data_IF_018606328646
#
_entry.id   IF_018606328646
#
_cell.length_a   1.000
_cell.length_b   1.000
_cell.length_c   1.000
_cell.angle_alpha   90.00
_cell.angle_beta   90.00
_cell.angle_gamma   90.00
#
_symmetry.space_group_name_H-M   'P 1'
#
loop_
_entity.id
_entity.type
_entity.pdbx_description
1 polymer ?
#
# COMPACT_ATOMS: atom_id res chain seq x y z
N UNK A 1 22.01 12.44 -20.82
CA UNK A 1 21.36 11.82 -21.65
C UNK A 1 19.90 11.15 -20.76
N UNK A 2 19.29 10.34 -21.51
CA UNK A 2 18.45 9.96 -20.38
C UNK A 2 18.91 8.57 -19.80
N UNK A 3 18.62 7.90 -18.58
CA UNK A 3 18.91 7.59 -18.13
C UNK A 3 17.81 5.99 -17.94
N UNK A 4 18.00 4.70 -18.45
CA UNK A 4 17.11 3.82 -18.69
C UNK A 4 16.94 2.95 -16.86
N UNK A 5 15.87 2.26 -16.67
CA UNK A 5 15.82 1.58 -15.69
C UNK A 5 16.88 0.42 -15.32
N UNK A 6 17.08 0.14 -14.44
CA UNK A 6 18.39 -0.99 -14.10
C UNK A 6 17.94 -1.71 -13.02
N UNK A 7 16.97 -1.36 -12.44
CA UNK A 7 16.29 -2.09 -10.80
C UNK A 7 15.45 -3.43 -11.40
N UNK A 8 14.89 -3.53 -12.67
CA UNK A 8 14.35 -4.80 -12.78
C UNK A 8 14.63 -4.97 -14.52
N UNK A 9 14.48 -6.11 -14.61
CA UNK A 9 14.59 -6.64 -15.73
C UNK A 9 13.64 -6.96 -17.03
N UNK A 10 13.26 -7.07 -17.96
CA UNK A 10 12.05 -7.25 -18.75
C UNK A 10 11.44 -8.02 -18.73
N UNK A 11 10.57 -8.91 -18.04
CA UNK A 11 10.18 -10.47 -18.03
C UNK A 11 8.89 -10.52 -18.37
N UNK A 12 8.08 -10.68 -19.75
CA UNK A 12 7.31 -10.83 -19.90
C UNK A 12 6.41 -11.75 -18.84
N UNK A 13 4.72 -11.62 -18.43
CA UNK A 13 4.50 -12.22 -17.58
C UNK A 13 4.08 -13.94 -18.12
N UNK A 14 3.75 -14.04 -19.89
CA UNK A 14 3.66 -15.01 -20.41
C UNK A 14 4.76 -16.39 -20.55
N UNK A 15 6.10 -15.72 -19.74
CA UNK A 15 7.01 -16.57 -19.82
C UNK A 15 7.72 -17.03 -18.69
N UNK A 16 7.21 -16.32 -17.23
CA UNK A 16 7.45 -16.60 -16.61
C UNK A 16 7.16 -17.94 -15.58
N UNK A 17 7.75 -18.65 -14.79
CA UNK A 17 7.36 -19.81 -14.27
C UNK A 17 6.38 -19.89 -13.14
N UNK A 18 5.66 -20.61 -13.54
CA UNK A 18 4.06 -20.62 -12.65
C UNK A 18 4.36 -20.56 -11.57
N UNK A 19 3.44 -19.36 -10.65
CA UNK A 19 3.29 -19.27 -9.14
C UNK A 19 1.92 -19.84 -8.57
N UNK A 20 2.07 -20.62 -7.92
CA UNK A 20 0.92 -21.44 -6.92
C UNK A 20 0.69 -20.83 -5.74
N UNK A 21 -0.69 -19.91 -5.16
CA UNK A 21 -1.01 -20.03 -4.05
C UNK A 21 -1.29 -20.76 -3.31
N UNK A 22 -1.36 -20.59 -1.78
CA UNK A 22 -1.54 -21.74 -0.64
C UNK A 22 -3.57 -21.99 -1.16
N UNK A 23 -3.74 -23.33 -0.79
CA UNK A 23 -5.08 -23.74 -0.76
C UNK A 23 -5.57 -24.35 -2.56
N UNK A 24 -4.53 -23.69 -3.53
CA UNK A 24 -5.05 -23.69 -4.49
C UNK A 24 -5.57 -22.08 -5.07
N UNK A 25 -6.03 -21.33 -4.25
CA UNK A 25 -5.86 -20.06 -4.88
C UNK A 25 -5.54 -19.76 -5.72
N UNK A 26 -6.16 -19.03 -7.04
CA UNK A 26 -5.57 -18.16 -7.51
C UNK A 26 -5.07 -16.87 -7.50
N UNK A 27 -5.95 -15.72 -6.92
CA UNK A 27 -5.68 -14.65 -6.44
C UNK A 27 -5.42 -14.54 -5.33
N UNK A 28 -3.94 -14.08 -4.62
CA UNK A 28 -3.37 -13.28 -3.40
C UNK A 28 -3.76 -11.70 -3.53
N UNK A 29 -5.12 -11.75 -2.44
CA UNK A 29 -5.43 -9.92 -2.31
C UNK A 29 -5.09 -9.56 -1.03
N UNK A 30 -4.82 -8.57 -0.86
CA UNK A 30 -4.37 -7.81 -0.11
C UNK A 30 -4.99 -6.44 -0.11
N UNK A 31 -5.77 -5.69 1.22
CA UNK A 31 -6.05 -4.29 1.54
C UNK A 31 -4.37 -3.56 2.04
N UNK A 32 -4.35 -2.95 1.08
CA UNK A 32 -3.06 -1.56 1.92
C UNK A 32 -4.10 -0.72 2.01
N UNK A 33 -3.86 -0.77 3.70
CA UNK A 33 -4.61 0.28 4.28
C UNK A 33 -3.42 1.62 4.74
N UNK A 34 -3.01 2.53 3.90
CA UNK A 34 -2.41 3.88 4.21
C UNK A 34 -3.29 5.00 4.76
N UNK A 35 -1.86 4.97 6.14
CA UNK A 35 -2.45 5.54 7.41
C UNK A 35 -1.45 6.73 7.28
N UNK A 36 -1.70 8.19 7.20
CA UNK A 36 -0.96 8.92 6.90
C UNK A 36 -1.25 10.22 8.09
N UNK A 37 -0.09 11.20 8.02
CA UNK A 37 0.14 12.40 8.69
C UNK A 37 0.98 13.14 7.72
N UNK A 38 -0.06 14.85 7.58
CA UNK A 38 0.06 15.92 6.85
C UNK A 38 0.37 16.71 7.75
N UNK A 39 1.24 17.75 7.01
CA UNK A 39 1.57 19.00 7.76
C UNK A 39 0.43 20.20 7.38
N UNK A 40 -0.18 21.30 8.47
CA UNK A 40 -0.58 21.94 7.94
C UNK A 40 0.01 23.31 7.18
N UNK A 41 0.99 22.81 7.34
CA UNK A 41 1.67 24.38 6.55
C UNK A 41 2.50 23.68 5.59
N UNK A 42 2.74 22.27 5.15
CA UNK A 42 3.01 21.55 3.76
C UNK A 42 1.94 21.55 2.90
N UNK A 43 2.30 21.14 1.53
CA UNK A 43 1.37 20.74 0.72
C UNK A 43 1.24 19.52 1.02
N UNK A 44 -0.09 18.99 0.17
CA UNK A 44 -0.43 17.31 0.44
C UNK A 44 -1.63 16.99 -0.54
N UNK A 45 -2.18 15.57 -0.10
CA UNK A 45 -3.24 15.59 -1.36
C UNK A 45 -4.84 16.39 -0.74
N UNK A 46 -5.22 17.11 -2.27
CA UNK A 46 -5.97 17.85 -2.30
C UNK A 46 -7.37 17.49 -2.46
N UNK A 47 -8.63 17.86 -1.72
CA UNK A 47 -9.90 17.32 -2.45
C UNK A 47 -10.54 18.74 -3.17
N UNK A 48 -9.98 19.51 -3.00
CA UNK A 48 -10.61 20.83 -3.41
C UNK A 48 -9.09 21.87 -4.10
N UNK A 49 -8.62 21.60 -4.99
CA UNK A 49 -7.56 22.49 -5.40
C UNK A 49 -7.37 23.75 -5.45
N UNK A 50 -8.65 24.89 -5.61
CA UNK A 50 -8.83 25.78 -5.42
C UNK A 50 -8.27 26.18 -4.33
N UNK A 51 -8.04 26.09 -2.83
CA UNK A 51 -7.24 26.09 -1.81
C UNK A 51 -5.79 25.53 -1.53
N UNK A 52 -5.54 24.56 -2.40
CA UNK A 52 -4.31 23.60 -1.91
C UNK A 52 -2.95 24.41 -1.61
N UNK A 53 -3.01 25.80 -2.57
CA UNK A 53 -1.60 26.46 -2.47
C UNK A 53 -1.73 27.49 -1.04
N UNK A 54 -2.72 27.51 -0.29
CA UNK A 54 -2.83 28.57 0.67
C UNK A 54 -2.33 27.62 1.86
N UNK A 55 -1.06 28.71 2.84
CA UNK A 55 -1.23 28.30 4.58
C UNK A 55 -1.56 28.94 5.34
N UNK A 56 -1.98 28.94 6.40
CA UNK A 56 -2.95 27.49 6.36
C UNK A 56 -4.04 27.14 5.12
N UNK A 57 -3.77 26.05 5.23
CA UNK A 57 -5.08 25.43 4.42
C UNK A 57 -6.27 24.08 4.98
N UNK A 58 -7.15 24.99 6.37
CA UNK A 58 -7.77 24.41 6.81
C UNK A 58 -8.77 23.69 6.15
N UNK A 59 -9.32 23.83 4.86
CA UNK A 59 -10.43 22.94 4.42
C UNK A 59 -9.76 21.93 3.95
N UNK A 60 -8.80 21.16 3.03
CA UNK A 60 -7.52 20.11 2.57
C UNK A 60 -6.84 19.56 3.85
N UNK A 61 -6.64 20.29 4.85
CA UNK A 61 -5.40 19.87 5.59
C UNK A 61 -6.93 19.00 6.87
N UNK A 62 -7.84 19.97 7.26
CA UNK A 62 -9.16 19.15 7.62
C UNK A 62 -9.48 17.60 7.10
N UNK A 63 -10.37 17.89 5.91
CA UNK A 63 -10.45 16.96 5.39
C UNK A 63 -9.05 15.65 5.29
N UNK A 64 -7.75 15.48 5.28
CA UNK A 64 -6.94 14.75 5.36
C UNK A 64 -6.93 14.38 7.07
N UNK A 65 -7.03 15.47 7.61
CA UNK A 65 -7.18 15.38 9.23
C UNK A 65 -8.70 14.05 9.91
N UNK A 66 -9.74 14.23 9.05
CA UNK A 66 -10.88 13.66 8.74
C UNK A 66 -10.38 11.54 9.50
N UNK A 67 -9.33 11.37 8.56
CA UNK A 67 -9.07 9.66 8.52
C UNK A 67 -8.81 9.68 9.72
N UNK A 68 -7.17 9.63 10.66
CA UNK A 68 -6.85 9.74 12.02
C UNK A 68 -8.03 9.90 13.32
N UNK A 69 -8.61 10.80 12.79
CA UNK A 69 -9.79 11.05 13.73
C UNK A 69 -11.22 10.06 13.95
N UNK A 70 -11.62 9.76 12.66
CA UNK A 70 -12.60 9.14 12.46
C UNK A 70 -12.86 8.37 11.35
N UNK A 71 -12.02 7.99 10.17
CA UNK A 71 -12.50 7.70 9.21
C UNK A 71 -11.46 6.09 9.43
N UNK A 72 -10.33 5.95 10.11
CA UNK A 72 -9.65 4.83 10.19
C UNK A 72 -10.78 4.01 11.09
N UNK A 73 -11.15 4.17 12.08
CA UNK A 73 -12.00 3.73 13.06
C UNK A 73 -13.30 2.87 11.96
N UNK A 74 -13.74 3.66 11.06
CA UNK A 74 -14.76 3.14 10.41
C UNK A 74 -14.43 1.90 9.62
N UNK A 75 -13.47 2.07 8.97
CA UNK A 75 -12.52 1.26 7.81
C UNK A 75 -12.03 0.00 8.97
N UNK A 76 -11.90 -0.17 10.19
CA UNK A 76 -11.76 -0.95 11.05
C UNK A 76 -13.23 -1.74 11.34
N UNK A 77 -14.00 -1.30 11.20
CA UNK A 77 -15.16 -2.02 11.44
C UNK A 77 -15.44 -3.00 10.29
N UNK A 78 -15.19 -3.11 8.77
CA UNK A 78 -15.49 -3.82 7.86
C UNK A 78 -14.59 -4.53 7.81
N UNK A 79 -12.91 -4.25 8.10
CA UNK A 79 -11.76 -5.17 8.23
C UNK A 79 -12.00 -6.57 9.26
N UNK A 80 -12.94 -5.93 10.45
CA UNK A 80 -12.69 -6.82 11.47
C UNK A 80 -14.27 -8.19 10.95
N UNK A 81 -15.37 -7.47 10.35
CA UNK A 81 -16.43 -8.15 9.84
C UNK A 81 -16.06 -9.27 8.93
N UNK A 82 -14.92 -8.97 7.70
CA UNK A 82 -14.58 -9.82 6.78
C UNK A 82 -13.17 -11.07 7.68
N UNK A 83 -12.62 -9.99 8.95
CA UNK A 83 -11.50 -10.76 8.86
C UNK A 83 -10.34 -10.42 8.35
N UNK A 84 -9.94 -9.45 7.91
CA UNK A 84 -8.89 -8.81 7.04
C UNK A 84 -7.88 -7.91 8.19
N UNK A 85 -6.80 -8.70 7.63
CA UNK A 85 -5.60 -8.37 8.26
C UNK A 85 -4.89 -7.07 7.27
N UNK A 86 -4.83 -5.88 7.42
CA UNK A 86 -4.63 -5.07 6.85
C UNK A 86 -2.73 -4.81 6.47
N UNK A 87 -2.33 -4.49 5.57
CA UNK A 87 -1.32 -4.47 4.78
C UNK A 87 -0.91 -2.64 5.56
N UNK A 88 -0.48 -2.17 6.48
CA UNK A 88 -0.06 -0.84 6.79
C UNK A 88 0.51 -0.27 6.56
N UNK A 89 0.13 0.97 5.71
CA UNK A 89 1.65 1.57 4.99
C UNK A 89 1.54 2.59 5.86
N UNK A 90 2.57 2.92 7.08
CA UNK A 90 2.53 3.98 8.08
C UNK A 90 3.75 4.69 8.07
N UNK A 91 2.98 6.33 7.83
CA UNK A 91 4.17 7.15 8.24
C UNK A 91 4.63 6.85 9.56
N UNK A 92 5.77 7.18 9.97
CA UNK A 92 6.26 6.81 11.11
C UNK A 92 5.98 8.34 11.91
N UNK A 93 5.45 9.48 11.79
CA UNK A 93 4.93 10.49 12.66
C UNK A 93 3.54 9.96 12.85
N UNK A 94 2.56 8.95 12.01
CA UNK A 94 1.44 8.81 12.36
C UNK A 94 1.75 7.57 14.48
N UNK A 95 2.65 7.30 14.15
CA UNK A 95 3.35 6.22 15.31
C UNK A 95 3.70 6.94 16.30
N UNK A 96 3.91 8.06 16.34
CA UNK A 96 4.20 8.95 17.67
C UNK A 96 2.67 9.79 18.17
N UNK A 97 2.52 10.51 16.85
CA UNK A 97 1.31 11.13 17.43
C UNK A 97 -0.31 10.37 17.27
N UNK A 98 -0.41 9.22 17.37
CA UNK A 98 -1.45 8.50 17.39
C UNK A 98 -1.47 7.10 17.88
N UNK A 99 -0.75 7.00 18.78
CA UNK A 99 -0.73 5.58 19.87
C UNK A 99 -1.82 4.83 19.71
N UNK A 100 -3.19 5.10 19.22
CA UNK A 100 -4.02 4.23 19.67
C UNK A 100 -4.88 3.73 18.54
N UNK A 101 -3.82 4.25 16.97
CA UNK A 101 -4.48 3.35 16.16
C UNK A 101 -3.22 2.60 15.75
N UNK A 102 -1.51 2.74 16.25
CA UNK A 102 -0.70 1.09 16.62
C UNK A 102 -0.85 0.52 17.51
N UNK A 103 -2.23 0.64 19.07
CA UNK A 103 -2.58 -0.34 19.59
C UNK A 103 -3.63 -1.11 18.79
N UNK A 104 -4.48 -0.77 18.16
CA UNK A 104 -5.53 -1.33 17.34
C UNK A 104 -5.06 -2.00 16.18
N UNK A 105 -3.94 -1.62 15.31
CA UNK A 105 -3.47 -2.63 14.38
C UNK A 105 -2.53 -3.52 15.22
N UNK A 106 -2.19 -3.66 16.32
CA UNK A 106 -1.37 -4.57 17.17
C UNK A 106 -2.24 -5.84 17.65
N UNK A 107 -3.16 -5.22 17.73
CA UNK A 107 -4.25 -6.31 18.43
C UNK A 107 -4.90 -7.23 17.31
N UNK A 108 -4.79 -6.29 16.10
CA UNK A 108 -5.37 -6.99 14.10
C UNK A 108 -4.81 -7.90 13.79
N UNK A 109 -2.39 -8.01 14.30
CA UNK A 109 -2.22 -8.42 13.85
C UNK A 109 -1.67 -7.98 12.32
N UNK A 110 -1.43 -6.54 11.97
CA UNK A 110 -1.33 -6.16 10.80
C UNK A 110 -0.04 -6.57 10.62
N UNK A 111 0.48 -6.39 9.17
CA UNK A 111 1.71 -6.65 8.99
C UNK A 111 2.12 -4.88 8.02
N UNK A 112 3.33 -4.54 9.10
CA UNK A 112 3.60 -2.64 9.21
C UNK A 112 4.57 -2.94 7.99
N UNK A 113 3.98 -1.58 6.86
CA UNK A 113 5.01 -1.66 5.67
C UNK A 113 5.68 0.33 6.16
N UNK A 114 6.79 0.50 6.22
CA UNK A 114 7.36 2.21 6.26
C UNK A 114 6.82 2.47 5.15
N UNK A 115 6.33 3.72 5.20
CA UNK A 115 5.77 4.43 4.29
C UNK A 115 6.18 6.25 4.73
N UNK A 116 7.46 6.35 4.53
CA UNK A 116 7.95 7.65 4.99
C UNK A 116 7.82 8.31 6.47
N UNK A 117 7.89 9.53 6.74
CA UNK A 117 8.06 10.32 7.93
C UNK A 117 6.57 10.84 8.13
N UNK A 118 6.07 11.26 6.55
CA UNK A 118 5.05 12.07 6.41
C UNK A 118 4.59 12.19 5.11
N UNK A 119 3.26 12.04 4.52
CA UNK A 119 2.93 12.78 3.16
C UNK A 119 3.12 13.63 2.66
N UNK A 120 3.42 14.35 3.52
CA UNK A 120 3.74 16.09 3.14
C UNK A 120 5.42 15.83 2.74
N UNK A 121 6.25 15.20 2.81
CA UNK A 121 7.60 14.61 2.70
C UNK A 121 7.86 13.58 2.10
N UNK A 122 8.27 14.02 0.63
CA UNK A 122 8.21 12.78 -0.69
C UNK A 122 10.43 13.14 -0.41
N UNK A 123 10.37 11.62 -1.54
CA UNK A 123 11.47 11.42 -1.15
C UNK A 123 12.23 11.50 -2.31
N UNK A 124 11.63 11.50 -3.34
CA UNK A 124 12.45 12.36 -4.36
C UNK A 124 13.43 13.49 -4.46
N UNK A 125 14.65 13.22 -4.70
CA UNK A 125 15.40 14.40 -5.41
C UNK A 125 16.51 14.48 -4.04
N UNK A 126 16.37 13.65 -2.68
CA UNK A 126 17.22 13.25 -2.03
C UNK A 126 18.42 12.70 -2.16
N UNK A 127 19.50 13.40 -1.38
CA UNK A 127 20.99 12.54 -2.04
C UNK A 127 20.84 11.38 -1.24
N UNK A 128 21.64 10.23 -1.53
CA UNK A 128 22.06 9.25 -0.72
C UNK A 128 22.27 8.83 0.94
N UNK A 129 23.16 10.05 0.93
CA UNK A 129 23.35 9.88 2.70
C UNK A 129 21.94 10.62 3.19
N UNK A 130 21.71 11.78 2.65
CA UNK A 130 20.40 11.89 3.14
C UNK A 130 19.16 11.51 3.57
N UNK A 131 18.59 10.35 2.27
CA UNK A 131 17.96 9.19 2.19
C UNK A 131 18.06 8.14 3.38
N UNK A 132 19.23 7.69 3.40
CA UNK A 132 19.67 6.82 4.36
C UNK A 132 19.50 6.82 5.48
N UNK A 133 19.27 8.44 6.21
CA UNK A 133 19.42 8.77 7.38
C UNK A 133 17.94 8.89 7.52
N UNK A 134 17.25 9.17 6.98
CA UNK A 134 15.65 9.20 7.01
C UNK A 134 14.81 8.17 6.96
N UNK A 135 15.24 7.64 5.82
CA UNK A 135 15.15 5.28 5.77
C UNK A 135 15.10 5.23 7.62
N UNK A 136 16.56 5.25 7.88
CA UNK A 136 16.91 4.67 9.21
C UNK A 136 16.32 5.27 10.19
N UNK A 137 15.71 6.15 10.28
CA UNK A 137 15.10 6.92 11.58
C UNK A 137 13.49 6.82 11.01
N UNK A 138 13.08 6.22 10.00
CA UNK A 138 11.42 5.89 10.03
C UNK A 138 11.59 4.60 10.26
N UNK A 139 12.53 3.60 10.15
CA UNK A 139 12.18 2.15 10.03
C UNK A 139 12.61 1.88 11.59
N UNK A 140 13.47 2.64 12.10
CA UNK A 140 13.82 2.64 13.46
C UNK A 140 12.65 3.38 14.71
N UNK A 141 11.63 4.28 14.11
CA UNK A 141 10.49 4.38 14.96
C UNK A 141 9.57 3.52 15.01
N UNK A 142 9.15 3.42 13.65
CA UNK A 142 7.93 2.13 13.32
C UNK A 142 8.33 1.11 14.16
N UNK A 143 9.50 0.43 14.10
CA UNK A 143 10.68 -0.79 14.96
C UNK A 143 9.81 -1.11 16.09
N UNK A 144 10.31 0.38 17.02
CA UNK A 144 9.76 0.83 18.33
C UNK A 144 8.59 1.31 18.81
N UNK A 145 7.54 1.33 17.89
CA UNK A 145 6.29 2.33 18.33
C UNK A 145 5.21 0.30 17.90
N UNK A 146 5.54 -0.46 16.65
CA UNK A 146 5.00 -1.92 16.59
C UNK A 146 5.35 -3.16 17.49
N UNK A 147 6.54 -2.95 17.60
CA UNK A 147 7.37 -3.95 18.42
C UNK A 147 7.80 -4.63 17.14
N UNK A 148 7.62 -4.53 15.77
CA UNK A 148 8.07 -5.67 14.91
C UNK A 148 8.94 -4.40 13.49
N UNK A 149 10.00 -5.40 13.19
CA UNK A 149 10.25 -4.30 11.92
C UNK A 149 9.93 -4.24 10.93
N UNK A 150 9.98 -3.25 10.47
CA UNK A 150 8.90 -3.45 8.86
C UNK A 150 9.89 -3.89 8.28
N UNK A 151 9.18 -4.50 7.17
CA UNK A 151 9.43 -5.87 5.99
C UNK A 151 9.26 -5.29 4.59
N UNK A 152 8.23 -4.31 4.63
CA UNK A 152 7.96 -3.94 3.17
C UNK A 152 8.32 -2.08 2.98
N UNK A 153 8.06 -1.58 2.18
CA UNK A 153 8.44 -0.20 1.87
C UNK A 153 7.36 0.43 0.85
N UNK A 154 6.67 1.59 0.85
CA UNK A 154 5.80 2.43 -0.29
C UNK A 154 6.53 3.84 -0.12
N UNK A 155 7.10 4.01 -0.99
CA UNK A 155 7.22 5.61 -0.64
C UNK A 155 5.86 6.64 -0.40
N UNK A 156 6.39 7.65 0.19
CA UNK A 156 5.12 8.76 -0.05
C UNK A 156 5.02 9.72 -1.45
N UNK A 157 3.49 8.82 -1.94
CA UNK A 157 2.97 9.39 -2.74
C UNK A 157 3.69 8.48 -4.28
N UNK A 158 4.36 7.15 -3.80
CA UNK A 158 5.26 6.15 -4.86
C UNK A 158 6.47 7.15 -5.37
N UNK A 159 6.94 7.77 -4.18
CA UNK A 159 8.18 8.24 -4.69
C UNK A 159 10.01 8.01 -4.52
N UNK A 160 10.74 7.52 -4.90
CA UNK A 160 11.76 7.23 -4.78
C UNK A 160 13.27 8.00 -5.10
N UNK A 161 14.24 7.42 -4.93
CA UNK A 161 15.03 7.75 -5.74
C UNK A 161 15.87 6.61 -5.96
N UNK A 162 16.60 6.77 -7.11
CA UNK A 162 17.54 5.94 -7.91
C UNK A 162 18.30 4.72 -6.73
N UNK A 163 18.58 5.21 -5.55
CA UNK A 163 19.49 4.21 -4.35
C UNK A 163 18.27 3.81 -3.33
N UNK A 164 16.86 3.99 -3.75
CA UNK A 164 15.74 3.50 -1.99
C UNK A 164 15.91 1.95 -2.09
N UNK A 165 15.64 1.36 -3.34
CA UNK A 165 15.97 -0.22 -3.24
C UNK A 165 16.88 -0.74 -2.56
N UNK A 166 18.28 0.12 -2.70
CA UNK A 166 19.53 -0.18 -1.95
C UNK A 166 19.87 -0.02 -0.66
N UNK A 167 19.33 0.95 -0.69
CA UNK A 167 18.77 1.57 0.90
C UNK A 167 18.13 0.65 1.89
N UNK A 168 17.09 0.59 1.13
CA UNK A 168 16.06 -0.57 1.91
C UNK A 168 16.06 -1.76 2.26
N UNK A 169 17.32 -2.82 1.43
CA UNK A 169 18.07 -3.57 1.33
C UNK A 169 19.00 -3.70 2.98
N UNK A 170 19.88 -2.69 2.37
CA UNK A 170 21.10 -2.70 3.76
C UNK A 170 20.07 -1.94 5.30
N UNK A 171 18.99 -1.95 5.39
CA UNK A 171 18.24 -1.70 6.23
C UNK A 171 17.13 -3.15 6.74
N UNK A 172 17.85 -4.16 5.95
CA UNK A 172 17.27 -5.56 6.05
C UNK A 172 15.24 -5.55 5.57
N UNK A 173 14.75 -4.29 4.61
CA UNK A 173 13.45 -4.55 4.01
C UNK A 173 13.85 -5.72 3.05
N UNK A 174 12.91 -6.25 2.77
CA UNK A 174 12.64 -7.42 1.53
C UNK A 174 11.77 -7.03 0.53
N UNK A 175 10.90 -5.92 0.37
CA UNK A 175 10.10 -5.59 -0.75
C UNK A 175 9.45 -4.20 -0.75
N UNK A 176 9.20 -3.56 -2.12
CA UNK A 176 8.54 -2.38 -2.12
C UNK A 176 7.44 -2.66 -3.01
N UNK A 177 6.47 -1.34 -2.87
CA UNK A 177 4.76 -1.86 -3.31
C UNK A 177 4.63 -0.29 -4.57
N UNK A 178 6.32 0.12 -4.63
CA UNK A 178 6.13 2.01 -5.41
C UNK A 178 6.33 1.44 -6.78
N UNK A 179 6.43 0.10 -7.75
CA UNK A 179 6.46 0.05 -9.14
C UNK A 179 5.35 -1.03 -9.18
N UNK A 180 4.61 -0.23 -10.04
CA UNK A 180 2.99 -0.41 -10.04
C UNK A 180 2.61 -1.55 -11.69
N UNK A 181 3.59 -2.15 -11.84
CA UNK A 181 3.97 -2.68 -12.89
C UNK A 181 3.98 -3.72 -13.50
N UNK A 182 3.05 -4.53 -12.50
CA UNK A 182 2.76 -5.92 -13.00
C UNK A 182 1.50 -6.50 -12.02
N UNK A 183 1.33 -8.16 -12.32
CA UNK A 183 0.37 -8.76 -11.30
C UNK A 183 0.94 -9.98 -10.87
N UNK A 184 2.23 -9.85 -10.48
CA UNK A 184 2.67 -10.86 -10.01
C UNK A 184 4.17 -9.86 -9.45
N UNK A 185 4.45 -10.32 -8.10
CA UNK A 185 6.05 -10.44 -7.27
C UNK A 185 6.81 -10.40 -8.56
N UNK A 186 8.04 -10.03 -8.33
CA UNK A 186 9.25 -10.56 -9.16
C UNK A 186 10.36 -9.58 -8.13
N UNK A 187 11.70 -10.34 -8.62
CA UNK A 187 12.95 -9.67 -8.02
C UNK A 187 13.55 -8.45 -8.43
N UNK A 188 13.96 -7.69 -7.76
CA UNK A 188 14.69 -6.63 -8.15
C UNK A 188 16.16 -7.21 -8.18
N UNK A 189 16.94 -6.22 -9.46
CA UNK A 189 18.17 -6.54 -9.07
C UNK A 189 19.25 -6.21 -7.97
N UNK A 190 18.56 -6.02 -7.34
CA UNK A 190 18.85 -5.65 -5.67
C UNK A 190 19.25 -6.72 -4.45
N UNK A 191 20.22 -7.78 -4.28
CA UNK A 191 19.99 -8.86 -4.02
C UNK A 191 18.69 -8.51 -2.84
N UNK A 192 18.09 -9.78 -2.44
CA UNK A 192 16.98 -9.90 -1.31
C UNK A 192 15.73 -9.21 -1.78
N UNK A 193 15.48 -8.14 -2.74
CA UNK A 193 14.91 -7.14 -2.55
C UNK A 193 13.61 -7.99 -3.64
N UNK A 194 12.09 -7.41 -3.18
CA UNK A 194 11.34 -7.95 -4.16
C UNK A 194 10.14 -6.78 -4.48
N UNK A 195 10.01 -6.40 -5.55
CA UNK A 195 8.69 -5.82 -6.45
C UNK A 195 7.54 -6.52 -6.15
N UNK A 196 6.29 -6.03 -5.06
CA UNK A 196 4.97 -6.45 -4.72
C UNK A 196 3.75 -5.78 -5.69
N UNK A 197 2.88 -6.48 -6.20
CA UNK A 197 2.04 -5.52 -6.93
C UNK A 197 1.08 -4.21 -5.89
N UNK A 198 1.14 -3.11 -6.23
CA UNK A 198 -0.05 -2.32 -5.70
C UNK A 198 -0.57 -1.45 -6.93
N UNK A 199 -1.65 -0.73 -6.23
CA UNK A 199 -2.12 -0.66 -7.63
C UNK A 199 -2.63 0.98 -7.50
N UNK A 200 -2.43 1.82 -8.49
CA UNK A 200 -2.93 3.58 -8.64
C UNK A 200 -4.08 3.52 -9.56
N UNK A 201 -4.74 2.21 -10.12
CA UNK A 201 -6.27 2.56 -10.48
C UNK A 201 -7.13 1.92 -9.64
N UNK A 202 -7.02 1.07 -8.68
CA UNK A 202 -7.66 0.40 -7.58
C UNK A 202 -7.20 1.19 -6.16
N UNK A 203 -7.01 2.50 -6.37
CA UNK A 203 -6.79 3.40 -5.65
C UNK A 203 -8.26 4.14 -5.03
N UNK A 204 -8.42 4.40 -3.85
CA UNK A 204 -9.55 4.80 -3.79
C UNK A 204 -9.30 6.70 -3.85
N UNK A 205 -7.99 7.26 -3.54
CA UNK A 205 -7.64 8.76 -4.10
C UNK A 205 -7.61 8.67 -5.87
N UNK A 206 -7.12 8.18 -6.21
CA UNK A 206 -7.58 7.38 -7.97
C UNK A 206 -8.74 7.37 -8.16
N UNK A 207 -9.52 7.03 -7.58
CA UNK A 207 -11.14 6.37 -8.25
C UNK A 207 -11.97 8.53 -7.60
N UNK A 208 -11.48 8.08 -6.25
CA UNK A 208 -12.54 9.30 -5.97
C UNK A 208 -12.31 10.35 -6.17
N UNK A 209 -11.12 10.89 -5.86
CA UNK A 209 -10.19 12.20 -6.24
C UNK A 209 -9.97 12.53 -7.23
N UNK A 210 -8.70 11.74 -7.86
CA UNK A 210 -8.65 12.16 -9.37
C UNK A 210 -9.46 12.31 -10.22
N UNK A 211 -10.12 10.84 -10.40
CA UNK A 211 -11.38 10.52 -11.53
C UNK A 211 -12.55 11.40 -11.47
N UNK A 212 -12.74 11.42 -10.16
CA UNK A 212 -14.35 11.65 -9.79
C UNK A 212 -15.18 10.81 -9.80
N UNK A 213 -14.97 9.58 -9.79
CA UNK A 213 -15.64 8.40 -10.17
C UNK A 213 -16.74 8.52 -8.73
N UNK A 214 -17.93 7.49 -8.33
CA UNK A 214 -19.04 7.39 -7.63
C UNK A 214 -18.70 5.86 -6.78
N UNK A 215 -19.12 6.06 -6.15
CA UNK A 215 -19.30 4.71 -5.12
C UNK A 215 -19.61 3.48 -5.83
N UNK A 216 -20.58 3.38 -6.22
CA UNK A 216 -21.34 2.26 -7.76
C UNK A 216 -19.80 1.61 -8.77
N UNK A 217 -19.12 2.75 -9.19
CA UNK A 217 -18.03 2.68 -9.97
C UNK A 217 -16.88 2.54 -9.49
N UNK A 218 -16.56 2.20 -7.84
CA UNK A 218 -15.30 1.55 -7.30
C UNK A 218 -16.16 0.09 -7.09
N UNK A 219 -17.28 -0.17 -6.62
CA UNK A 219 -17.74 -1.33 -6.50
C UNK A 219 -17.39 -2.18 -8.11
N UNK A 220 -17.78 -1.97 -9.48
CA UNK A 220 -17.69 -2.31 -10.53
C UNK A 220 -16.19 -2.71 -11.10
N UNK A 221 -15.56 -1.57 -10.56
CA UNK A 221 -14.10 -1.37 -10.74
C UNK A 221 -13.10 -2.67 -10.04
N UNK A 222 -13.62 -3.32 -8.61
CA UNK A 222 -13.17 -3.98 -7.82
C UNK A 222 -13.68 -5.42 -8.34
N UNK A 223 -14.48 -5.34 -8.72
CA UNK A 223 -15.53 -6.63 -9.09
C UNK A 223 -14.92 -7.31 -10.20
N UNK A 224 -14.67 -6.15 -11.69
CA UNK A 224 -13.90 -6.49 -12.41
C UNK A 224 -12.86 -6.70 -12.80
N UNK A 225 -12.23 -5.77 -11.89
CA UNK A 225 -10.71 -6.42 -11.73
C UNK A 225 -10.28 -7.91 -11.18
N UNK A 226 -11.29 -8.06 -9.56
CA UNK A 226 -10.99 -9.52 -9.66
C UNK A 226 -11.02 -10.45 -10.30
N UNK A 227 -13.11 -10.68 -11.49
CA UNK A 227 -12.97 -11.31 -12.26
C UNK A 227 -11.59 -11.57 -13.47
N UNK A 228 -11.23 -10.83 -14.11
CA UNK A 228 -10.15 -10.74 -15.27
C UNK A 228 -8.88 -11.27 -14.40
N UNK A 229 -8.41 -10.83 -13.37
CA UNK A 229 -7.24 -11.39 -12.68
C UNK A 229 -7.55 -12.58 -12.45
N UNK A 230 -9.03 -13.45 -11.77
CA UNK A 230 -8.53 -14.81 -10.97
C UNK A 230 -9.16 -15.26 -12.72
N UNK A 231 -9.51 -14.76 -13.66
CA UNK A 231 -9.70 -15.80 -15.39
C UNK A 231 -8.17 -15.87 -15.90
N UNK A 232 -7.24 -14.60 -15.33
CA UNK A 232 -5.76 -14.86 -16.10
C UNK A 232 -5.36 -15.72 -15.07
N UNK A 233 -5.52 -16.02 -14.10
CA UNK A 233 -5.12 -16.74 -12.88
C UNK A 233 -5.28 -18.21 -13.11
N UNK A 234 -5.04 -19.03 -14.36
CA UNK A 234 -5.62 -19.69 -14.69
C UNK A 234 -4.81 -21.15 -14.86
N UNK A 235 -3.53 -20.66 -15.09
CA UNK A 235 -2.06 -21.50 -15.30
C UNK A 235 -0.97 -20.62 -13.64
N UNK A 236 -0.95 -19.53 -13.34
CA UNK A 236 -0.52 -18.78 -12.86
C UNK A 236 -1.14 -17.59 -11.92
N UNK A 237 -0.65 -18.03 -10.86
CA UNK A 237 -1.25 -16.97 -9.69
C UNK A 237 -0.95 -15.26 -9.93
N UNK A 238 -2.32 -14.87 -9.75
CA UNK A 238 -1.87 -13.15 -9.72
C UNK A 238 -1.73 -12.20 -8.15
N UNK A 239 -1.53 -11.08 -8.24
CA UNK A 239 -2.14 -10.24 -6.86
C UNK A 239 -2.66 -9.15 -6.95
N UNK A 240 -3.75 -9.02 -6.26
CA UNK A 240 -4.87 -7.80 -6.28
C UNK A 240 -4.57 -7.11 -4.96
N UNK A 241 -4.01 -5.70 -4.93
CA UNK A 241 -4.08 -4.75 -4.10
C UNK A 241 -5.18 -3.80 -4.22
N UNK A 242 -6.18 -3.50 -3.06
CA UNK A 242 -6.95 -2.22 -2.43
C UNK A 242 -6.35 -1.23 -1.86
N UNK A 243 -5.84 -0.54 -2.61
CA UNK A 243 -5.52 0.69 -1.65
C UNK A 243 -6.60 1.55 -1.15
N UNK A 244 -6.69 1.81 0.16
CA UNK A 244 -7.46 2.34 0.70
C UNK A 244 -7.07 3.79 1.88
N UNK A 245 -7.38 5.16 1.86
CA UNK A 245 -6.91 6.19 2.72
C UNK A 245 -8.38 6.32 3.66
N UNK A 246 -8.18 6.50 4.71
CA UNK A 246 -9.16 6.65 6.14
C UNK A 246 -9.76 8.02 6.06
N UNK A 247 -9.14 8.96 5.26
CA UNK A 247 -10.12 10.03 5.36
C UNK A 247 -11.10 10.21 3.78
N UNK A 248 -10.83 9.33 2.69
CA UNK A 248 -11.47 8.86 1.79
C UNK A 248 -12.47 8.08 1.74
N UNK A 249 -12.16 6.60 1.82
CA UNK A 249 -13.39 5.41 2.13
C UNK A 249 -13.86 5.59 3.67
N UNK A 250 -13.25 6.11 4.24
CA UNK A 250 -13.74 6.17 5.52
C UNK A 250 -14.99 7.22 5.84
N UNK A 251 -14.52 8.19 5.10
CA UNK A 251 -16.30 8.88 4.57
C UNK A 251 -17.61 8.34 4.74
N UNK A 252 -18.72 8.90 5.92
CA UNK A 252 -19.46 7.61 5.82
C UNK A 252 -20.66 7.51 4.54
N UNK A 253 -20.80 8.47 3.47
CA UNK A 253 -21.28 7.89 1.88
C UNK A 253 -20.48 7.08 1.41
N UNK A 254 -19.19 6.63 1.62
CA UNK A 254 -18.50 5.76 0.92
C UNK A 254 -18.67 4.70 1.55
N UNK A 255 -18.59 4.28 2.90
CA UNK A 255 -18.94 3.33 3.55
C UNK A 255 -19.35 1.60 2.79
N UNK A 256 -20.55 2.16 2.66
CA UNK A 256 -21.26 1.10 2.42
C UNK A 256 -21.03 0.68 1.01
N UNK A 257 -20.41 1.53 0.11
CA UNK A 257 -19.89 0.76 -1.19
C UNK A 257 -18.24 0.19 -1.11
N UNK A 258 -17.86 0.38 0.65
CA UNK A 258 -16.63 -0.37 0.72
C UNK A 258 -16.62 -1.81 1.15
N UNK A 259 -18.07 -1.61 1.82
CA UNK A 259 -18.38 -3.09 2.59
C UNK A 259 -19.08 -3.90 1.15
N UNK A 260 -19.83 -3.36 0.24
CA UNK A 260 -20.01 -4.16 -0.95
C UNK A 260 -18.46 -4.75 -1.65
N UNK A 261 -17.65 -4.27 -1.90
CA UNK A 261 -17.10 -4.38 -2.50
C UNK A 261 -15.67 -5.29 -1.97
N UNK A 262 -15.41 -4.87 -0.54
CA UNK A 262 -14.93 -5.86 0.74
C UNK A 262 -15.54 -7.53 0.40
N UNK A 263 -17.02 -7.20 0.68
CA UNK A 263 -17.67 -8.71 0.63
C UNK A 263 -17.58 -9.41 -0.41
N UNK A 264 -17.83 -8.78 -1.84
CA UNK A 264 -17.61 -9.70 -3.24
C UNK A 264 -16.21 -10.20 -2.29
N UNK A 265 -14.67 -9.30 -2.66
CA UNK A 265 -13.41 -9.93 -2.23
C UNK A 265 -13.02 -11.00 -1.48
N UNK A 266 -14.04 -10.79 -0.01
CA UNK A 266 -13.85 -11.39 0.71
C UNK A 266 -14.35 -13.21 1.06
N UNK A 267 -15.65 -13.12 0.00
CA UNK A 267 -15.87 -14.32 -0.13
C UNK A 267 -16.04 -15.10 -1.39
N UNK A 268 -15.31 -14.24 -2.03
CA UNK A 268 -14.71 -15.32 -3.69
C UNK A 268 -13.90 -16.21 -3.42
N UNK A 269 -14.15 -17.50 -3.64
CA UNK A 269 -13.93 -18.95 -2.99
C UNK A 269 -11.91 -18.81 -3.56
N UNK A 270 -11.87 -18.30 -5.05
CA UNK A 270 -10.59 -17.98 -5.70
C UNK A 270 -9.84 -17.04 -5.48
N UNK A 271 -10.00 -16.48 -3.79
CA UNK A 271 -8.90 -15.56 -3.49
C UNK A 271 -8.54 -16.02 -2.12
N UNK A 272 -7.02 -15.90 -2.04
CA UNK A 272 -6.38 -15.82 -0.84
C UNK A 272 -6.16 -14.78 -0.11
N UNK A 273 -7.36 -14.11 0.40
CA UNK A 273 -7.18 -12.95 1.86
C UNK A 273 -6.10 -12.80 2.58
N UNK A 274 -4.85 -12.17 2.74
CA UNK A 274 -3.65 -12.26 2.97
C UNK A 274 -3.20 -10.82 3.30
N UNK A 275 -1.67 -10.78 3.65
CA UNK A 275 -1.21 -9.31 3.58
C UNK A 275 -0.19 -9.85 2.99
N UNK A 276 0.36 -8.35 2.18
CA UNK A 276 1.91 -7.95 1.64
C UNK A 276 2.99 -8.92 1.96
N UNK A 277 3.00 -8.68 3.27
CA UNK A 277 4.04 -10.16 4.06
C UNK A 277 4.14 -11.22 3.74
N UNK A 278 2.58 -11.82 4.17
CA UNK A 278 2.48 -13.27 3.79
C UNK A 278 2.95 -13.56 2.29
N UNK A 279 2.47 -12.67 1.22
CA UNK A 279 2.81 -12.48 -0.31
C UNK A 279 4.27 -12.94 -0.26
N UNK A 280 5.15 -11.52 -0.02
CA UNK A 280 6.35 -11.48 -0.21
C UNK A 280 7.69 -13.10 0.39
N UNK A 281 6.79 -13.49 1.59
CA UNK A 281 7.42 -14.73 1.98
C UNK A 281 6.97 -16.37 0.96
N UNK A 282 5.39 -16.07 1.22
CA UNK A 282 5.25 -17.20 0.27
C UNK A 282 6.18 -17.07 -1.34
N UNK A 283 6.21 -16.55 -2.20
CA UNK A 283 7.13 -16.21 -3.45
C UNK A 283 8.48 -16.29 -2.74
N UNK A 284 8.98 -15.82 -2.04
CA UNK A 284 10.45 -16.33 -1.59
C UNK A 284 10.64 -17.37 -1.30
N UNK A 285 9.43 -18.54 -0.73
CA UNK A 285 9.93 -19.58 -0.52
C UNK A 285 9.51 -20.21 -1.71
N UNK A 286 8.55 -20.03 -2.53
CA UNK A 286 8.63 -21.00 -3.66
C UNK A 286 9.42 -20.87 -4.61
N UNK A 287 10.03 -19.78 -4.90
CA UNK A 287 10.98 -19.45 -5.66
C UNK A 287 12.41 -19.36 -5.44
N UNK A 288 12.69 -19.90 -4.43
CA UNK A 288 14.12 -19.94 -3.80
C UNK A 288 15.22 -21.02 -4.17
N UNK A 289 14.78 -21.45 -5.98
CA UNK A 289 15.50 -22.53 -6.63
C UNK A 289 15.27 -22.19 -8.24
N UNK A 290 14.62 -21.10 -8.41
CA UNK A 290 14.22 -20.83 -9.81
C UNK A 290 15.30 -19.81 -10.25
#
# INVERSE_FOLDING_TARGET
MSTDITLFDYSPITERAPIHWPGGKRVACYVGLNIEHFYADLPGTATYEGTAALTPDPLNYGWRDYGPRVGIWRQLELLDKYGIRASALLNSDVAERYPQIIAAGKARGWAWLAHGSSNSHLHSGLSPEQERIVLRDIVTTLEKATGVRPRGWMGPGLTETFHTAELLAELGLSYTLDWTNDDQPYRLTVPGMLSLPYSVELNDIGVFVTKGLTGPDFVAMVRDQLDQLYADAAGSGRVMALALHPFVTGQPFRHRYLDEALDYVANHPGVWLTTSDDIADHYLRTTAGA
#
